data_IF_772907636081
#
_entry.id   IF_772907636081
#
_cell.length_a   1.000
_cell.length_b   1.000
_cell.length_c   1.000
_cell.angle_alpha   90.00
_cell.angle_beta   90.00
_cell.angle_gamma   90.00
#
_symmetry.space_group_name_H-M   'P 1'
#
loop_
_entity.id
_entity.type
_entity.pdbx_description
1 polymer ?
#
# COMPACT_ATOMS: atom_id res chain seq x y z
N UNK A 1 19.31 -3.01 -8.46
CA UNK A 1 18.40 -2.57 -8.74
C UNK A 1 17.40 -3.65 -7.57
N UNK A 2 16.31 -2.36 -7.19
CA UNK A 2 15.33 -3.09 -6.06
C UNK A 2 14.34 -3.96 -6.61
N UNK A 3 14.69 -5.12 -6.17
CA UNK A 3 13.23 -6.32 -6.26
C UNK A 3 12.66 -6.06 -5.50
N UNK A 4 11.09 -6.25 -5.86
CA UNK A 4 9.99 -6.16 -5.79
C UNK A 4 8.74 -7.04 -5.55
N UNK A 5 8.24 -7.67 -4.95
CA UNK A 5 6.67 -8.55 -5.18
C UNK A 5 5.56 -7.32 -5.11
N UNK A 6 4.99 -7.52 -5.94
CA UNK A 6 3.36 -6.84 -6.38
C UNK A 6 2.52 -8.07 -5.34
N UNK A 7 1.82 -7.27 -4.34
CA UNK A 7 0.73 -8.28 -3.76
C UNK A 7 -0.54 -7.66 -3.99
N UNK A 8 -1.61 -8.48 -5.10
CA UNK A 8 -2.55 -7.83 -5.89
C UNK A 8 -2.44 -7.28 -7.03
N UNK A 9 -1.60 -8.02 -7.47
CA UNK A 9 -0.69 -7.91 -9.15
C UNK A 9 -1.49 -7.81 -10.42
N UNK A 10 -2.99 -8.61 -10.29
CA UNK A 10 -3.68 -8.94 -11.59
C UNK A 10 -5.00 -7.51 -10.86
N UNK A 11 -5.14 -7.03 -9.61
CA UNK A 11 -5.65 -5.67 -9.42
C UNK A 11 -6.30 -4.56 -10.00
N UNK A 12 -6.07 -3.51 -10.33
CA UNK A 12 -6.42 -2.30 -10.52
C UNK A 12 -5.41 -1.70 -10.49
N UNK A 13 -5.01 -1.33 -9.43
CA UNK A 13 -3.82 -0.37 -8.52
C UNK A 13 -2.46 -1.45 -9.11
N UNK A 14 -2.47 -2.62 -8.56
CA UNK A 14 -1.35 -3.79 -9.06
C UNK A 14 -1.07 -3.87 -10.96
N UNK A 15 -2.01 -3.42 -11.48
CA UNK A 15 -1.66 -3.56 -13.00
C UNK A 15 -0.95 -2.18 -13.28
N UNK A 16 -1.54 -0.97 -13.10
CA UNK A 16 -1.16 0.00 -13.10
C UNK A 16 0.50 0.52 -12.64
N UNK A 17 0.95 -0.32 -11.29
CA UNK A 17 1.68 0.02 -10.49
C UNK A 17 3.32 -0.85 -11.46
N UNK A 18 2.09 -2.50 -12.01
CA UNK A 18 3.06 -3.19 -13.10
C UNK A 18 3.88 -2.42 -14.12
N UNK A 19 2.85 -1.49 -15.42
CA UNK A 19 3.32 -0.32 -15.95
C UNK A 19 3.87 0.67 -15.76
N UNK A 20 4.20 1.10 -14.98
CA UNK A 20 5.05 2.24 -14.11
C UNK A 20 5.93 1.78 -13.62
N UNK A 21 6.58 0.68 -12.29
CA UNK A 21 7.78 -0.27 -12.76
C UNK A 21 8.24 -0.20 -14.18
N UNK A 22 7.76 -1.37 -15.38
CA UNK A 22 8.33 -1.61 -16.42
C UNK A 22 8.89 -0.44 -17.20
N UNK A 23 8.51 0.70 -16.88
CA UNK A 23 9.05 2.02 -17.35
C UNK A 23 10.38 3.08 -16.76
N UNK A 24 10.44 2.62 -15.18
CA UNK A 24 10.99 2.57 -14.36
C UNK A 24 12.63 2.08 -13.89
N UNK A 25 13.96 3.03 -14.18
CA UNK A 25 14.73 2.49 -13.99
C UNK A 25 15.15 2.20 -12.40
N UNK A 26 15.65 1.70 -11.80
CA UNK A 26 16.72 1.24 -10.83
C UNK A 26 14.99 0.09 -10.26
N UNK A 27 14.28 -0.30 -10.16
CA UNK A 27 13.53 -1.03 -9.67
C UNK A 27 13.02 -2.00 -10.86
N UNK A 28 12.52 -3.36 -10.56
CA UNK A 28 11.67 -4.45 -11.10
C UNK A 28 10.73 -5.31 -10.17
N UNK A 29 9.81 -5.75 -10.99
CA UNK A 29 8.78 -6.82 -9.94
C UNK A 29 9.43 -8.63 -10.57
N UNK A 30 9.78 -8.98 -9.60
CA UNK A 30 10.32 -10.26 -9.51
C UNK A 30 9.30 -11.04 -9.34
N UNK A 31 8.08 -11.01 -8.45
CA UNK A 31 6.93 -11.77 -8.47
C UNK A 31 5.55 -11.03 -8.01
N UNK A 32 4.88 -11.61 -8.33
CA UNK A 32 3.14 -11.40 -8.08
C UNK A 32 2.58 -12.16 -7.02
N UNK A 33 1.40 -11.89 -6.42
CA UNK A 33 1.03 -12.28 -5.57
C UNK A 33 -0.72 -11.79 -5.80
N UNK A 34 -1.59 -13.06 -6.20
CA UNK A 34 -3.13 -12.84 -6.69
C UNK A 34 -3.77 -13.93 -6.34
N UNK A 35 -4.77 -14.50 -6.23
CA UNK A 35 -6.14 -14.96 -6.51
C UNK A 35 -6.03 -15.68 -7.59
N UNK A 36 -6.24 -14.23 -8.33
CA UNK A 36 -5.90 -14.55 -10.02
C UNK A 36 -4.74 -15.20 -10.52
N UNK A 37 -3.88 -16.29 -10.50
CA UNK A 37 -3.19 -16.62 -10.74
C UNK A 37 -3.01 -16.95 -12.81
N UNK A 38 -4.52 -16.71 -13.26
CA UNK A 38 -4.35 -17.08 -14.81
C UNK A 38 -4.33 -16.04 -15.40
N UNK A 39 -3.74 -14.51 -14.87
CA UNK A 39 -3.82 -13.55 -15.86
C UNK A 39 -1.98 -13.47 -15.98
N UNK A 40 -1.82 -13.39 -17.54
CA UNK A 40 -0.40 -13.32 -18.17
C UNK A 40 -0.04 -12.18 -17.33
N UNK A 41 1.10 -12.50 -17.04
CA UNK A 41 2.24 -11.61 -16.39
C UNK A 41 3.53 -11.55 -16.91
N UNK A 42 4.67 -11.05 -16.77
CA UNK A 42 6.01 -11.11 -17.24
C UNK A 42 6.95 -11.70 -15.95
N UNK A 43 6.26 -11.59 -15.48
CA UNK A 43 6.78 -12.51 -13.76
C UNK A 43 5.93 -13.73 -12.99
N UNK A 44 6.44 -14.53 -11.98
CA UNK A 44 5.21 -15.90 -11.82
C UNK A 44 4.39 -14.90 -10.67
N UNK A 45 3.30 -15.75 -10.70
CA UNK A 45 2.39 -15.38 -10.03
C UNK A 45 1.93 -16.09 -9.04
N UNK A 46 1.84 -15.70 -7.91
CA UNK A 46 1.64 -16.90 -6.38
C UNK A 46 0.29 -17.04 -6.13
N UNK A 47 -0.59 -17.97 -5.87
CA UNK A 47 -1.49 -17.82 -5.03
C UNK A 47 -1.82 -16.95 -3.65
N UNK A 48 -0.91 -16.92 -2.74
CA UNK A 48 -0.42 -16.67 -1.75
C UNK A 48 0.84 -16.12 -1.47
N UNK A 49 0.82 -15.21 -0.56
CA UNK A 49 2.41 -14.23 -0.38
C UNK A 49 2.76 -16.13 0.38
N UNK A 50 3.19 -16.53 1.49
CA UNK A 50 3.27 -17.70 1.60
C UNK A 50 3.74 -18.99 0.62
N UNK A 51 2.83 -18.66 -0.27
CA UNK A 51 3.67 -19.46 -1.41
C UNK A 51 4.94 -18.99 -2.46
N UNK A 52 4.94 -17.61 -2.44
CA UNK A 52 6.15 -16.93 -2.61
C UNK A 52 7.51 -17.66 -2.53
N UNK A 53 8.40 -18.37 -3.06
CA UNK A 53 9.66 -18.35 -2.87
C UNK A 53 10.51 -17.86 -3.20
N UNK A 54 10.33 -16.77 -3.71
CA UNK A 54 11.11 -15.63 -4.41
C UNK A 54 11.71 -14.26 -3.15
N UNK A 55 12.99 -14.68 -3.51
CA UNK A 55 13.45 -12.94 -2.75
C UNK A 55 13.20 -11.73 -3.32
N UNK A 56 13.02 -10.61 -2.65
CA UNK A 56 12.64 -9.72 -2.39
C UNK A 56 13.21 -8.58 -1.83
N UNK A 57 13.66 -7.14 -1.71
CA UNK A 57 13.79 -5.77 -1.44
C UNK A 57 12.41 -5.76 -0.92
N UNK A 58 11.64 -5.31 -1.23
CA UNK A 58 10.27 -4.78 -0.64
C UNK A 58 8.99 -5.44 -1.24
N UNK A 59 8.24 -5.44 -0.48
CA UNK A 59 6.66 -5.79 -1.02
C UNK A 59 5.73 -4.42 -1.01
N UNK A 60 4.81 -4.72 -2.38
CA UNK A 60 4.01 -3.32 -2.52
C UNK A 60 2.71 -4.11 -2.72
N UNK A 61 1.75 -3.34 -1.99
CA UNK A 61 0.70 -3.94 -1.03
C UNK A 61 -0.38 -3.14 -1.74
N UNK A 62 -1.19 -3.64 -2.56
CA UNK A 62 -2.88 -3.02 -3.07
C UNK A 62 -3.86 -4.19 -3.21
N UNK A 63 -3.53 -5.16 -2.28
CA UNK A 63 -4.45 -6.28 -2.19
C UNK A 63 -5.88 -5.93 -1.28
N UNK A 64 -6.60 -6.34 -0.24
CA UNK A 64 -7.35 -6.88 0.75
C UNK A 64 -7.20 -6.65 1.58
N UNK A 65 -8.36 -6.70 2.75
CA UNK A 65 -8.08 -6.55 4.02
C UNK A 65 -7.49 -8.12 4.83
N UNK A 66 -8.74 -8.51 4.29
CA UNK A 66 -8.68 -10.27 4.44
C UNK A 66 -6.83 -10.71 4.56
N UNK A 67 -6.02 -10.30 3.36
CA UNK A 67 -4.65 -10.59 3.37
C UNK A 67 -3.66 -9.99 4.36
N UNK A 68 -3.94 -8.84 4.72
CA UNK A 68 -3.24 -7.94 5.71
C UNK A 68 -2.20 -8.78 6.96
N UNK A 69 -3.30 -9.88 7.26
CA UNK A 69 -2.45 -10.45 8.52
C UNK A 69 -0.96 -11.20 8.04
N UNK A 70 -1.87 -12.03 7.10
CA UNK A 70 -0.53 -13.24 6.36
C UNK A 70 0.59 -12.27 5.34
N UNK A 71 0.11 -11.19 5.01
CA UNK A 71 1.33 -10.19 4.52
C UNK A 71 2.05 -9.84 5.47
N UNK A 72 1.69 -9.31 6.84
CA UNK A 72 2.57 -8.72 7.53
C UNK A 72 3.35 -9.76 8.46
N UNK A 73 3.15 -11.20 8.65
CA UNK A 73 3.92 -12.33 9.36
C UNK A 73 5.11 -12.28 8.48
N UNK A 74 4.21 -13.00 7.06
CA UNK A 74 5.56 -13.11 5.90
C UNK A 74 6.50 -11.73 6.30
N UNK A 75 6.38 -10.30 6.32
CA UNK A 75 7.25 -9.48 6.46
C UNK A 75 7.85 -9.49 7.33
N UNK A 76 7.55 -9.87 8.84
CA UNK A 76 8.19 -9.74 9.91
C UNK A 76 9.41 -10.97 10.08
N UNK A 77 8.91 -12.58 9.36
CA UNK A 77 9.07 -13.61 9.13
C UNK A 77 10.38 -13.40 8.54
N UNK A 78 10.12 -13.01 7.07
CA UNK A 78 11.33 -12.70 6.17
C UNK A 78 12.03 -11.49 6.34
N UNK A 79 11.86 -10.67 7.15
CA UNK A 79 12.41 -9.45 7.26
C UNK A 79 12.46 -8.63 5.78
N UNK A 80 11.38 -8.51 5.18
CA UNK A 80 10.99 -7.62 3.54
C UNK A 80 10.38 -6.74 4.41
N UNK A 81 10.83 -5.43 4.05
CA UNK A 81 9.98 -4.32 3.99
C UNK A 81 8.39 -4.05 3.27
N UNK A 82 8.12 -3.60 3.67
CA UNK A 82 6.24 -3.55 3.06
C UNK A 82 5.57 -1.82 3.32
N UNK A 83 4.99 -1.88 1.51
CA UNK A 83 4.70 -0.33 1.42
C UNK A 83 3.03 -0.98 1.78
N UNK A 84 2.30 -0.70 2.28
CA UNK A 84 0.88 -1.22 2.58
C UNK A 84 -0.01 -0.06 2.69
N UNK A 85 -0.84 -0.29 1.02
CA UNK A 85 -1.29 0.20 0.73
C UNK A 85 -3.32 0.21 0.65
N UNK A 86 -3.16 -1.24 1.28
CA UNK A 86 -4.71 -1.73 1.73
C UNK A 86 -5.48 -1.06 2.11
N UNK A 87 -6.97 -1.02 2.00
CA UNK A 87 -7.56 0.02 3.22
C UNK A 87 -8.65 -1.03 4.00
N UNK A 88 -9.35 -0.27 4.59
CA UNK A 88 -10.06 -1.05 5.34
C UNK A 88 -9.90 -1.95 6.35
N UNK A 89 -8.55 -1.54 7.09
CA UNK A 89 -7.91 -2.74 7.93
C UNK A 89 -9.04 -2.31 8.90
N UNK A 90 -8.63 -3.26 10.01
CA UNK A 90 -9.51 -3.43 11.39
C UNK A 90 -8.80 -2.94 12.65
N UNK A 91 -9.20 -2.47 13.57
CA UNK A 91 -8.12 -1.67 14.55
C UNK A 91 -7.43 -3.11 14.72
N UNK A 92 -7.87 -3.94 15.06
CA UNK A 92 -6.82 -4.98 15.39
C UNK A 92 -5.76 -5.25 14.54
N UNK A 93 -6.12 -5.19 13.27
CA UNK A 93 -5.10 -5.43 12.27
C UNK A 93 -3.98 -3.93 12.18
N UNK A 94 -4.78 -2.38 12.14
CA UNK A 94 -4.13 -1.38 12.75
C UNK A 94 -2.91 -1.72 14.05
N UNK A 95 -3.37 -2.11 15.21
CA UNK A 95 -2.66 -2.49 15.93
C UNK A 95 -1.29 -3.48 15.42
N UNK A 96 -1.55 -5.13 14.57
CA UNK A 96 -0.60 -5.97 14.23
C UNK A 96 0.30 -5.06 13.32
N UNK A 97 0.09 -4.28 12.10
CA UNK A 97 0.59 -3.36 11.71
C UNK A 97 1.36 -2.31 12.34
N UNK A 98 1.60 -1.75 13.61
CA UNK A 98 2.11 -1.45 14.63
C UNK A 98 3.45 -2.38 14.99
N UNK A 99 2.93 -2.94 15.40
CA UNK A 99 4.07 -4.22 16.42
C UNK A 99 5.06 -4.61 15.02
N UNK A 100 4.43 -5.09 13.90
CA UNK A 100 5.24 -5.57 12.26
C UNK A 100 5.84 -4.57 12.33
N UNK A 101 5.84 -3.03 12.38
CA UNK A 101 6.60 -1.58 12.41
C UNK A 101 7.87 -1.95 13.44
N UNK A 102 7.57 -2.10 14.38
CA UNK A 102 8.56 -2.13 15.18
C UNK A 102 9.80 -3.28 15.04
N UNK A 103 9.53 -4.48 13.87
CA UNK A 103 10.38 -5.05 13.77
C UNK A 103 10.66 -5.34 12.09
N UNK A 104 10.12 -4.57 11.18
CA UNK A 104 10.48 -4.40 9.62
C UNK A 104 9.83 -3.18 9.59
N UNK A 105 10.58 -2.40 8.51
CA UNK A 105 10.05 -1.58 7.73
C UNK A 105 8.54 -1.41 6.83
N UNK A 106 7.79 -0.76 7.42
CA UNK A 106 6.35 -0.41 7.10
C UNK A 106 6.34 0.85 6.64
N UNK A 107 5.45 1.20 5.41
CA UNK A 107 5.02 2.39 4.71
C UNK A 107 3.69 2.22 4.58
N UNK A 108 2.61 3.08 5.72
CA UNK A 108 1.49 2.41 5.74
C UNK A 108 0.65 4.01 4.94
N UNK A 109 -0.13 3.75 3.73
CA UNK A 109 -0.26 4.61 3.58
C UNK A 109 -2.11 4.65 2.12
N UNK A 110 -2.71 4.69 2.42
CA UNK A 110 -4.09 4.58 2.24
C UNK A 110 -4.59 5.53 0.63
N UNK A 111 -3.61 6.63 0.81
CA UNK A 111 -3.71 6.97 -0.27
C UNK A 111 -2.58 8.08 -0.70
N UNK A 112 -2.10 7.36 -2.24
CA UNK A 112 -0.71 7.90 -2.87
C UNK A 112 -0.87 8.80 -3.70
N UNK A 113 -1.91 9.45 -4.01
CA UNK A 113 -2.48 10.95 -4.59
C UNK A 113 -1.52 11.59 -4.76
N UNK A 114 -0.58 12.40 -5.16
CA UNK A 114 0.02 13.56 -5.06
C UNK A 114 -1.13 14.60 -4.92
N UNK A 115 -2.25 14.99 -5.55
CA UNK A 115 -3.07 15.94 -5.53
C UNK A 115 -3.48 15.52 -4.29
N UNK A 116 -4.01 14.77 -3.94
CA UNK A 116 -4.79 13.89 -2.43
C UNK A 116 -4.01 14.77 -1.14
N UNK A 117 -2.42 14.44 -1.52
CA UNK A 117 -1.81 14.66 -0.25
C UNK A 117 -1.54 16.27 -0.52
N UNK A 118 -1.32 16.85 -1.45
CA UNK A 118 -1.55 18.09 -1.06
C UNK A 118 -2.45 18.71 -0.91
N UNK A 119 -3.82 18.53 -0.93
CA UNK A 119 -5.07 19.08 -0.59
C UNK A 119 -4.96 19.17 0.99
N UNK A 120 -5.21 17.97 1.11
CA UNK A 120 -4.43 17.72 2.79
C UNK A 120 -3.96 18.59 3.77
N UNK A 121 -2.17 18.21 3.17
CA UNK A 121 -1.86 19.90 3.59
C UNK A 121 -2.14 20.87 3.73
N UNK A 122 -2.78 21.64 2.40
CA UNK A 122 -2.98 22.84 2.58
C UNK A 122 -4.58 22.87 3.07
N UNK A 123 -5.54 22.38 3.37
CA UNK A 123 -6.55 22.17 4.61
C UNK A 123 -5.95 21.82 6.04
N UNK A 124 -5.06 21.32 6.38
CA UNK A 124 -4.28 21.51 7.32
C UNK A 124 -3.59 22.99 7.97
N UNK A 125 -3.06 23.38 7.04
CA UNK A 125 -2.56 24.85 6.95
C UNK A 125 -3.47 26.00 7.18
N UNK A 126 -4.12 25.66 6.40
CA UNK A 126 -5.74 26.60 6.28
C UNK A 126 -6.57 26.27 7.89
N UNK A 127 -6.88 25.27 8.21
CA UNK A 127 -7.64 25.21 9.40
C UNK A 127 -7.22 25.59 10.31
N UNK A 128 -5.70 25.49 11.00
CA UNK A 128 -5.22 26.13 11.75
C UNK A 128 -5.43 27.69 11.97
N UNK A 129 -5.66 28.03 11.25
CA UNK A 129 -5.91 29.62 10.79
C UNK A 129 -7.45 30.26 10.95
N UNK A 130 -7.93 29.38 10.21
CA UNK A 130 -9.63 29.60 9.90
C UNK A 130 -10.34 28.91 11.48
N UNK A 131 -9.69 27.95 11.95
CA UNK A 131 -11.15 27.50 13.01
C UNK A 131 -10.73 28.58 14.41
N UNK A 132 -9.40 28.95 14.65
CA UNK A 132 -9.28 29.81 16.04
C UNK A 132 -10.19 31.31 15.32
N UNK A 133 -10.50 31.60 14.01
CA UNK A 133 -11.04 32.70 13.94
C UNK A 133 -12.86 32.14 13.44
N UNK A 134 -13.02 31.18 14.04
CA UNK A 134 -14.48 30.87 13.82
C UNK A 134 -15.31 29.95 13.04
N UNK A 135 -14.17 29.92 11.63
CA UNK A 135 -14.87 28.96 10.57
C UNK A 135 -14.80 27.40 10.58
N UNK A 136 -15.91 26.89 10.42
CA UNK A 136 -16.16 25.49 10.36
C UNK A 136 -15.50 24.75 9.09
N UNK A 137 -14.90 24.22 8.41
CA UNK A 137 -14.13 23.20 7.36
C UNK A 137 -15.14 21.99 7.52
N UNK A 138 -16.22 22.15 6.47
CA UNK A 138 -17.21 20.93 5.75
C UNK A 138 -16.91 20.38 4.91
N UNK A 139 -16.84 19.36 4.53
CA UNK A 139 -16.74 18.39 2.94
C UNK A 139 -18.14 17.68 2.53
N UNK A 140 -19.00 17.90 3.37
CA UNK A 140 -20.54 17.81 3.25
C UNK A 140 -21.64 18.99 3.26
N UNK A 141 -21.05 19.73 3.66
CA UNK A 141 -22.29 20.60 4.02
C UNK A 141 -22.25 21.97 2.64
N UNK A 142 -22.51 22.62 2.13
CA UNK A 142 -22.77 23.76 0.87
C UNK A 142 -23.09 24.79 1.87
N UNK A 143 -22.36 25.83 2.14
CA UNK A 143 -22.83 27.08 2.65
C UNK A 143 -24.01 27.44 1.94
N UNK A 144 -24.83 27.69 2.29
CA UNK A 144 -26.13 28.76 0.98
C UNK A 144 -25.75 30.23 1.23
#
# INVERSE_FOLDING_TARGET
MVKAIMHGCNGHMGRVITDIIKNTEGIELVAGVDKYTKVPNDYPVFESIDACDVEADVIIDFSNAAAADELLDYCVEKQVPVVLCTTGLSEEQLEKVEESAKKVAVLKSANMSLGINLLMKILKDATKVLSPAGYDLSLIHISE
#
